data_IF_502793593493
#
_entry.id   IF_502793593493
#
_cell.length_a   1.000
_cell.length_b   1.000
_cell.length_c   1.000
_cell.angle_alpha   90.00
_cell.angle_beta   90.00
_cell.angle_gamma   90.00
#
_symmetry.space_group_name_H-M   'P 1'
#
loop_
_entity.id
_entity.type
_entity.pdbx_description
1 polymer ?
#
# COMPACT_ATOMS: atom_id res chain seq x y z
N UNK A 1 26.78 0.66 9.55
CA UNK A 1 26.15 -0.64 9.68
C UNK A 1 25.86 -2.32 8.60
N UNK A 2 25.74 -1.53 7.10
CA UNK A 2 25.74 -1.99 6.14
C UNK A 2 26.90 -2.85 5.69
N UNK A 3 28.57 -2.29 5.96
CA UNK A 3 29.97 -3.04 6.33
C UNK A 3 29.61 -4.56 7.16
N UNK A 4 29.27 -3.94 8.49
CA UNK A 4 29.07 -4.90 9.25
C UNK A 4 27.68 -6.07 9.26
N UNK A 5 27.30 -5.84 8.20
CA UNK A 5 26.12 -7.35 7.77
C UNK A 5 27.01 -8.16 6.73
N UNK A 6 27.80 -7.49 6.57
CA UNK A 6 28.92 -8.69 5.48
C UNK A 6 29.57 -9.86 6.79
N UNK A 7 28.90 -11.01 6.01
CA UNK A 7 29.52 -11.97 6.57
C UNK A 7 30.81 -12.03 6.00
N UNK A 8 32.01 -12.27 7.04
CA UNK A 8 33.50 -12.17 6.19
C UNK A 8 33.28 -14.24 7.36
N UNK A 9 34.08 -15.36 6.07
CA UNK A 9 34.42 -16.65 7.32
C UNK A 9 35.72 -16.79 7.53
N UNK A 10 35.68 -17.28 9.07
CA UNK A 10 36.69 -17.67 9.41
C UNK A 10 37.65 -18.03 8.98
N UNK A 11 38.69 -16.81 9.36
CA UNK A 11 40.04 -17.14 8.60
C UNK A 11 40.16 -16.29 7.50
N UNK A 12 39.40 -15.61 6.75
CA UNK A 12 39.03 -15.10 5.50
C UNK A 12 39.69 -13.71 5.71
N UNK A 13 40.28 -13.05 4.88
CA UNK A 13 40.57 -11.27 4.75
C UNK A 13 38.94 -10.77 5.29
N UNK A 14 38.95 -9.48 5.66
CA UNK A 14 38.23 -8.60 5.76
C UNK A 14 37.77 -8.08 4.43
N UNK A 15 36.75 -7.84 3.92
CA UNK A 15 36.55 -6.82 2.51
C UNK A 15 37.39 -5.51 2.82
N UNK A 16 37.60 -5.05 1.77
CA UNK A 16 37.40 -3.49 1.81
C UNK A 16 36.32 -2.35 2.46
N UNK A 17 36.66 -1.39 3.04
CA UNK A 17 35.78 -0.68 3.32
C UNK A 17 34.59 -0.32 1.90
N UNK A 18 35.36 0.19 0.90
CA UNK A 18 35.25 0.43 -0.46
C UNK A 18 33.49 -0.32 -0.68
N UNK A 19 33.81 -1.71 -0.68
CA UNK A 19 32.63 -2.98 -0.76
C UNK A 19 31.49 -2.14 -1.06
N UNK A 20 31.12 -1.53 0.32
CA UNK A 20 29.43 -1.27 0.30
C UNK A 20 28.90 -0.01 -0.79
N UNK A 21 30.05 0.72 -1.70
CA UNK A 21 29.44 1.63 -2.35
C UNK A 21 29.59 0.77 -3.74
N UNK A 22 29.67 -0.58 -3.81
CA UNK A 22 29.60 -1.62 -4.97
C UNK A 22 27.94 -1.98 -5.02
N UNK A 23 27.30 -1.93 -6.60
CA UNK A 23 26.24 -1.14 -6.92
C UNK A 23 24.84 -2.46 -6.44
N UNK A 24 25.36 -3.98 -5.73
CA UNK A 24 24.74 -4.22 -5.58
C UNK A 24 24.56 -4.39 -4.04
N UNK A 25 25.60 -3.80 -3.60
CA UNK A 25 25.52 -3.52 -1.80
C UNK A 25 24.92 -2.29 -1.58
N UNK A 26 25.23 -1.31 -2.05
CA UNK A 26 24.65 -0.02 -2.28
C UNK A 26 22.96 0.19 -2.05
N UNK A 27 22.51 -0.54 -2.95
CA UNK A 27 20.85 -0.98 -2.90
C UNK A 27 20.58 -1.24 -1.27
N UNK A 28 21.46 -1.48 -0.50
CA UNK A 28 20.59 -1.40 0.86
C UNK A 28 20.46 -0.16 1.68
N UNK A 29 21.15 0.67 1.21
CA UNK A 29 21.02 2.19 2.40
C UNK A 29 20.97 2.96 1.51
N UNK A 30 21.14 3.08 -0.16
CA UNK A 30 21.16 4.20 -0.90
C UNK A 30 19.79 4.69 -1.25
N UNK A 31 19.73 6.09 -1.21
CA UNK A 31 18.51 6.93 -0.86
C UNK A 31 17.74 6.44 0.44
N UNK A 32 18.11 6.18 1.59
CA UNK A 32 17.64 5.54 2.69
C UNK A 32 16.13 6.27 3.34
N UNK A 33 14.97 6.03 3.58
CA UNK A 33 14.04 6.98 3.84
C UNK A 33 13.00 6.80 3.08
N UNK A 34 12.86 6.35 1.66
CA UNK A 34 11.63 5.59 0.81
C UNK A 34 10.50 5.28 1.76
N UNK A 35 9.50 5.27 0.92
CA UNK A 35 7.91 4.66 0.98
C UNK A 35 8.28 2.92 1.21
N UNK A 36 7.80 3.01 2.45
CA UNK A 36 8.08 0.93 2.91
C UNK A 36 9.64 0.79 3.21
N UNK A 37 10.32 1.48 3.65
CA UNK A 37 11.84 1.04 4.69
C UNK A 37 11.59 0.90 5.35
N UNK A 38 12.01 0.08 6.29
CA UNK A 38 11.74 0.26 7.95
C UNK A 38 12.85 -0.12 8.46
N UNK A 39 13.41 0.53 9.89
CA UNK A 39 14.60 0.54 10.13
C UNK A 39 14.04 0.09 11.87
N UNK A 40 15.43 -0.47 12.57
CA UNK A 40 15.28 -0.10 13.80
C UNK A 40 17.17 -0.15 14.10
N UNK A 41 17.37 0.40 15.08
CA UNK A 41 18.70 0.84 15.94
C UNK A 41 18.44 0.26 17.28
N UNK A 42 19.31 -0.43 17.57
CA UNK A 42 20.11 -1.41 19.07
C UNK A 42 21.04 0.07 19.32
N UNK A 43 20.30 0.17 20.68
CA UNK A 43 21.24 1.61 21.24
C UNK A 43 22.08 0.63 22.85
N UNK A 44 23.00 0.90 22.95
CA UNK A 44 23.45 0.08 24.43
C UNK A 44 23.24 1.14 25.73
N UNK A 45 22.31 0.69 26.68
CA UNK A 45 21.87 1.06 28.01
C UNK A 45 23.06 2.49 28.36
N UNK A 46 22.37 3.34 28.71
CA UNK A 46 23.22 4.54 29.52
C UNK A 46 24.36 5.09 29.09
N UNK A 47 25.21 4.35 27.61
CA UNK A 47 26.30 5.21 26.38
C UNK A 47 25.47 5.40 25.15
N UNK A 48 23.92 5.25 25.07
CA UNK A 48 23.14 5.33 23.58
C UNK A 48 24.14 5.39 23.07
N UNK A 49 25.02 4.04 22.68
CA UNK A 49 25.62 3.62 21.54
C UNK A 49 25.36 2.72 20.45
N UNK A 50 24.95 3.09 19.16
CA UNK A 50 24.48 2.10 18.29
C UNK A 50 25.15 0.88 18.43
N UNK A 51 24.74 -0.20 19.15
CA UNK A 51 25.34 -1.60 18.68
C UNK A 51 24.87 -2.51 17.38
N UNK A 52 24.24 -2.25 16.88
CA UNK A 52 23.36 -3.33 15.72
C UNK A 52 22.32 -2.19 14.90
N UNK A 53 22.00 -2.64 13.50
CA UNK A 53 20.82 -2.52 13.09
C UNK A 53 20.16 -3.52 12.87
N UNK A 54 18.95 -3.46 12.43
CA UNK A 54 18.00 -4.14 11.13
C UNK A 54 17.19 -3.10 10.60
N UNK A 55 17.50 -3.42 8.99
CA UNK A 55 16.49 -2.72 8.55
C UNK A 55 16.17 -3.49 7.01
N UNK A 56 14.70 -3.12 6.71
CA UNK A 56 14.41 -3.66 5.08
C UNK A 56 14.04 -2.94 4.07
N UNK A 57 13.90 -3.01 3.42
CA UNK A 57 13.50 -2.22 1.89
C UNK A 57 13.16 -3.06 0.84
N UNK A 58 12.04 -2.15 -0.25
CA UNK A 58 11.70 -2.76 -1.20
C UNK A 58 12.70 -2.53 -2.24
N UNK A 59 12.37 -3.65 -3.32
CA UNK A 59 13.14 -3.49 -4.35
C UNK A 59 12.56 -2.08 -5.43
N UNK A 60 13.14 -1.80 -6.10
CA UNK A 60 12.49 -0.38 -6.84
C UNK A 60 13.35 -0.43 -8.63
N UNK A 61 12.51 -0.55 -9.19
CA UNK A 61 12.64 -0.96 -10.91
C UNK A 61 13.61 -2.36 -11.11
N UNK A 62 15.15 -1.26 -11.81
CA UNK A 62 16.07 -2.64 -11.72
C UNK A 62 17.03 -2.93 -10.58
N UNK A 63 16.76 -2.04 -10.05
CA UNK A 63 17.72 -2.55 -8.50
C UNK A 63 17.28 -3.51 -7.67
N UNK A 64 17.68 -4.88 -7.99
CA UNK A 64 16.91 -6.06 -7.18
C UNK A 64 18.04 -6.85 -6.45
N UNK A 65 17.82 -6.85 -4.94
CA UNK A 65 18.81 -7.26 -4.47
C UNK A 65 19.02 -8.94 -4.14
N UNK A 66 20.58 -9.28 -3.54
CA UNK A 66 20.71 -10.88 -3.50
C UNK A 66 19.33 -11.32 -3.01
N UNK A 67 18.05 -10.86 -2.22
CA UNK A 67 17.54 -11.49 -1.92
C UNK A 67 15.89 -11.02 -2.08
N UNK A 68 15.87 -10.69 -3.54
CA UNK A 68 14.63 -10.34 -4.06
C UNK A 68 13.52 -11.55 -4.64
N UNK A 69 12.46 -11.62 -4.26
CA UNK A 69 11.57 -12.65 -4.76
C UNK A 69 10.43 -11.54 -5.33
N UNK A 70 9.88 -10.36 -5.52
CA UNK A 70 8.79 -10.05 -5.77
C UNK A 70 8.68 -8.67 -5.31
N UNK A 71 8.05 -7.63 -5.98
CA UNK A 71 7.74 -6.11 -6.07
C UNK A 71 7.30 -5.83 -4.45
N UNK A 72 6.70 -6.98 -3.69
CA UNK A 72 5.49 -6.60 -2.30
C UNK A 72 6.58 -7.26 -1.48
N UNK A 73 7.69 -7.90 -1.27
CA UNK A 73 8.42 -8.40 -0.35
C UNK A 73 9.80 -7.58 -0.03
N UNK A 74 9.56 -7.31 1.37
CA UNK A 74 11.16 -6.35 1.61
C UNK A 74 12.20 -7.20 1.72
N UNK A 75 13.11 -7.10 1.31
CA UNK A 75 14.49 -7.69 1.67
C UNK A 75 15.63 -6.25 2.94
N UNK A 76 15.74 -7.95 3.80
CA UNK A 76 15.86 -7.40 4.87
C UNK A 76 17.74 -7.64 5.66
N UNK A 77 18.24 -6.70 5.69
CA UNK A 77 19.62 -7.16 6.36
C UNK A 77 19.40 -6.57 8.09
N UNK A 78 20.64 -7.16 8.38
CA UNK A 78 20.80 -6.41 10.30
C UNK A 78 22.27 -6.77 10.04
N UNK A 79 22.95 -6.03 10.67
CA UNK A 79 24.08 -6.01 11.54
C UNK A 79 24.44 -5.98 13.25
N UNK A 80 25.13 -6.71 14.31
CA UNK A 80 25.32 -6.02 15.58
C UNK A 80 26.74 -6.25 15.30
N UNK A 81 27.40 -5.34 16.08
CA UNK A 81 28.76 -4.92 16.40
C UNK A 81 29.68 -6.08 17.32
N UNK A 82 30.98 -6.34 16.28
CA UNK A 82 31.48 -8.10 16.57
C UNK A 82 31.24 -8.39 18.57
N UNK A 83 31.50 -6.87 19.52
CA UNK A 83 31.49 -7.34 20.86
C UNK A 83 30.26 -7.21 21.38
N UNK A 84 29.00 -7.24 20.58
CA UNK A 84 28.00 -7.16 21.32
C UNK A 84 27.13 -8.35 20.39
N UNK A 85 27.62 -9.10 19.60
CA UNK A 85 27.33 -10.63 19.33
C UNK A 85 26.92 -11.55 20.20
N UNK A 86 26.16 -12.46 20.25
CA UNK A 86 25.94 -13.63 21.40
C UNK A 86 24.48 -13.31 22.33
N UNK A 87 24.84 -11.75 22.32
CA UNK A 87 24.10 -10.95 23.66
C UNK A 87 22.59 -10.96 23.54
N UNK A 88 22.05 -11.87 22.39
CA UNK A 88 20.79 -11.54 21.80
C UNK A 88 20.13 -10.29 21.32
N UNK A 89 21.01 -9.12 21.01
CA UNK A 89 20.55 -7.90 20.43
C UNK A 89 20.24 -8.04 18.58
N UNK A 90 20.36 -9.22 18.31
CA UNK A 90 20.27 -9.16 16.79
C UNK A 90 18.87 -10.03 16.57
N UNK A 91 18.39 -10.77 17.74
CA UNK A 91 17.01 -11.49 17.90
C UNK A 91 15.92 -10.45 17.62
N UNK A 92 15.95 -9.51 19.27
CA UNK A 92 15.43 -8.53 19.50
C UNK A 92 15.07 -7.49 18.48
N UNK A 93 16.26 -7.32 17.21
CA UNK A 93 16.49 -6.15 16.40
C UNK A 93 15.15 -6.96 15.54
N UNK A 94 15.57 -7.83 15.32
CA UNK A 94 14.72 -8.59 14.30
C UNK A 94 13.08 -8.80 14.28
N UNK A 95 12.71 -9.44 15.70
CA UNK A 95 11.91 -9.12 16.12
C UNK A 95 10.73 -7.88 16.16
N UNK A 96 11.52 -6.64 16.23
CA UNK A 96 10.84 -5.64 16.12
C UNK A 96 10.82 -5.57 14.67
N UNK A 97 11.35 -5.46 13.95
CA UNK A 97 11.59 -5.24 12.40
C UNK A 97 10.16 -6.01 12.13
N UNK A 98 10.41 -7.13 11.92
CA UNK A 98 8.95 -8.25 11.56
C UNK A 98 7.71 -7.37 12.08
N UNK A 99 7.72 -7.50 13.10
CA UNK A 99 6.65 -6.86 13.52
C UNK A 99 5.80 -5.29 13.75
N UNK A 100 6.63 -4.74 13.11
CA UNK A 100 6.51 -3.45 12.14
C UNK A 100 5.98 -4.10 10.58
N UNK A 101 6.72 -4.88 10.37
CA UNK A 101 6.36 -5.39 9.06
C UNK A 101 5.16 -6.07 8.22
N UNK A 102 4.96 -6.55 9.17
CA UNK A 102 3.59 -7.89 9.90
C UNK A 102 2.39 -6.40 9.77
N UNK A 103 2.83 -5.18 9.50
CA UNK A 103 1.29 -4.18 9.56
C UNK A 103 1.42 -4.05 7.97
N UNK A 104 2.30 -4.13 7.16
CA UNK A 104 2.77 -3.22 5.83
C UNK A 104 3.04 -4.45 4.41
N UNK A 105 3.66 -5.77 4.90
CA UNK A 105 3.94 -7.09 4.06
C UNK A 105 3.40 -7.81 4.26
N UNK A 106 3.19 -8.67 3.12
CA UNK A 106 2.82 -9.99 3.30
C UNK A 106 3.65 -11.24 3.86
N UNK A 107 5.46 -10.44 3.44
CA UNK A 107 6.27 -11.44 3.56
C UNK A 107 7.52 -10.44 3.83
N UNK A 108 8.64 -11.09 3.74
CA UNK A 108 9.82 -10.71 4.43
C UNK A 108 11.19 -11.87 3.98
N UNK A 109 12.12 -11.11 3.20
CA UNK A 109 12.90 -11.95 2.74
C UNK A 109 14.20 -11.45 3.27
N UNK A 110 15.45 -12.84 2.73
CA UNK A 110 16.99 -12.13 3.36
C UNK A 110 18.13 -13.18 2.11
N UNK A 111 19.12 -12.98 2.27
CA UNK A 111 20.33 -13.96 1.59
C UNK A 111 20.82 -13.87 2.47
N UNK A 112 21.31 -15.21 3.01
CA UNK A 112 22.70 -15.47 4.09
C UNK A 112 23.59 -16.34 3.53
N UNK A 113 24.75 -15.97 3.60
CA UNK A 113 25.89 -16.96 3.24
C UNK A 113 25.50 -18.31 4.66
N UNK A 114 26.15 -19.71 3.56
CA UNK A 114 25.70 -20.91 4.09
C UNK A 114 26.19 -21.65 5.43
N UNK A 115 27.41 -20.52 5.76
CA UNK A 115 28.64 -20.86 6.79
C UNK A 115 27.84 -19.71 7.89
N UNK A 116 27.21 -18.72 7.73
CA UNK A 116 26.73 -17.84 8.56
C UNK A 116 26.00 -18.43 9.67
N UNK A 117 26.46 -18.44 10.94
CA UNK A 117 25.72 -18.50 11.88
C UNK A 117 24.44 -18.26 12.22
N UNK A 118 24.05 -17.34 11.59
CA UNK A 118 22.99 -16.15 11.66
C UNK A 118 22.05 -16.87 10.89
N UNK A 119 22.08 -18.01 10.10
CA UNK A 119 20.98 -18.77 9.33
C UNK A 119 20.07 -19.52 10.90
N UNK A 120 20.66 -20.03 11.95
CA UNK A 120 19.71 -20.63 13.04
C UNK A 120 18.89 -20.12 13.37
N UNK A 121 19.29 -18.04 13.07
CA UNK A 121 18.51 -17.47 14.01
C UNK A 121 17.24 -17.44 13.01
N UNK A 122 17.71 -16.82 11.86
CA UNK A 122 16.42 -16.98 10.85
C UNK A 122 15.40 -17.83 10.62
N UNK A 123 15.71 -18.70 10.60
CA UNK A 123 15.20 -20.10 11.02
C UNK A 123 14.06 -20.61 12.17
N UNK A 124 14.73 -20.17 13.10
CA UNK A 124 14.49 -20.40 14.59
C UNK A 124 13.23 -19.01 14.50
N UNK A 125 13.32 -18.10 13.76
CA UNK A 125 12.57 -16.98 13.72
C UNK A 125 11.20 -17.26 12.42
N UNK A 126 11.33 -18.19 12.07
CA UNK A 126 10.38 -18.69 11.15
C UNK A 126 10.69 -18.71 9.64
N UNK A 127 12.01 -17.86 9.58
CA UNK A 127 12.19 -17.89 7.68
C UNK A 127 12.65 -19.33 7.36
N UNK A 128 12.16 -19.39 6.11
CA UNK A 128 12.33 -20.84 5.22
C UNK A 128 13.22 -20.82 3.84
N UNK A 129 13.92 -21.74 3.88
CA UNK A 129 14.75 -21.83 2.58
C UNK A 129 13.57 -21.84 1.13
N UNK A 130 13.69 -20.77 0.23
CA UNK A 130 13.08 -21.04 -0.71
C UNK A 130 13.50 -21.09 -2.02
N UNK A 131 15.35 -20.38 -1.96
CA UNK A 131 16.17 -21.15 -3.21
C UNK A 131 17.76 -20.90 -2.58
N UNK A 132 17.83 -21.48 -4.04
CA UNK A 132 20.01 -21.41 -3.27
C UNK A 132 20.17 -20.88 -4.91
N UNK A 133 21.00 -19.35 -4.04
CA UNK A 133 21.58 -19.21 -5.66
C UNK A 133 23.03 -18.58 -5.49
N UNK A 134 23.36 -18.75 -6.41
CA UNK A 134 25.31 -18.89 -6.60
C UNK A 134 25.96 -19.70 -5.13
N UNK A 135 24.85 -20.34 -4.65
CA UNK A 135 25.21 -21.40 -2.90
C UNK A 135 24.63 -20.68 -2.23
N UNK A 136 24.27 -19.56 -2.08
CA UNK A 136 23.72 -18.92 -1.03
C UNK A 136 21.95 -18.90 -0.85
N UNK A 137 22.04 -19.67 0.17
CA UNK A 137 20.24 -19.72 0.64
C UNK A 137 19.40 -18.05 0.72
N UNK A 138 18.61 -18.17 -0.04
CA UNK A 138 17.57 -16.79 0.10
C UNK A 138 16.07 -17.52 0.60
N UNK A 139 16.17 -17.02 1.90
CA UNK A 139 15.27 -17.57 3.00
C UNK A 139 13.71 -16.14 2.62
N UNK A 140 12.61 -16.84 2.77
CA UNK A 140 11.29 -15.96 3.52
C UNK A 140 10.69 -16.87 4.52
N UNK A 141 10.10 -15.38 4.73
CA UNK A 141 9.61 -15.45 6.00
C UNK A 141 7.85 -14.86 5.42
N UNK A 142 6.59 -15.83 5.45
CA UNK A 142 5.28 -15.26 5.50
C UNK A 142 4.89 -14.58 6.53
N UNK A 143 4.61 -13.18 6.23
CA UNK A 143 4.03 -12.47 7.41
C UNK A 143 2.50 -13.00 7.57
N UNK A 144 2.01 -13.04 8.28
CA UNK A 144 0.60 -12.44 8.77
C UNK A 144 0.12 -11.49 9.14
N UNK A 145 -0.30 -10.53 8.35
CA UNK A 145 -0.19 -8.93 8.24
C UNK A 145 -1.83 -8.88 9.57
N UNK A 146 -0.93 -8.13 10.07
CA UNK A 146 -1.86 -7.88 11.78
C UNK A 146 -2.70 -6.98 10.92
N UNK A 147 -4.03 -7.20 11.55
CA UNK A 147 -4.94 -6.35 11.10
C UNK A 147 -5.14 -4.95 11.68
N UNK A 148 -4.29 -3.64 11.00
CA UNK A 148 -3.96 -2.86 10.92
C UNK A 148 -5.74 -2.32 11.01
N UNK A 149 -6.11 -1.92 12.01
CA UNK A 149 -7.53 -1.11 12.36
C UNK A 149 -7.37 0.11 12.26
N UNK A 150 -8.26 1.17 12.03
CA UNK A 150 -8.53 2.36 11.88
C UNK A 150 -9.78 2.63 12.45
N UNK A 151 -9.98 3.92 13.26
CA UNK A 151 -10.67 4.76 13.43
C UNK A 151 -11.71 5.42 12.14
N UNK A 152 -12.74 5.57 11.66
CA UNK A 152 -13.37 6.05 10.52
C UNK A 152 -13.56 7.80 10.94
N UNK A 153 -13.74 7.80 12.14
CA UNK A 153 -13.75 9.26 12.59
C UNK A 153 -12.57 9.81 12.96
N UNK A 154 -11.44 9.62 13.68
CA UNK A 154 -10.40 10.39 13.73
C UNK A 154 -9.12 10.02 13.46
N UNK A 155 -8.88 8.66 12.03
CA UNK A 155 -7.76 8.31 11.46
C UNK A 155 -7.00 7.76 12.66
N UNK A 156 -7.10 7.32 13.24
CA UNK A 156 -6.29 6.32 14.64
C UNK A 156 -6.50 5.12 14.64
N UNK A 157 -4.97 5.50 14.58
CA UNK A 157 -4.31 3.31 13.77
C UNK A 157 -3.57 2.62 14.94
N UNK A 158 -4.42 1.48 14.52
CA UNK A 158 -3.71 0.28 15.82
C UNK A 158 -3.64 -0.62 14.97
N UNK A 159 -2.04 -1.43 15.49
CA UNK A 159 -1.90 -2.68 14.75
C UNK A 159 -2.84 -3.74 15.76
N UNK A 160 -2.84 -3.08 17.16
CA UNK A 160 -3.89 -4.01 18.01
C UNK A 160 -5.14 -4.18 17.78
N UNK A 161 -5.69 -5.51 17.92
CA UNK A 161 -7.35 -5.54 17.62
C UNK A 161 -7.98 -4.89 18.58
N UNK A 162 -8.25 -3.62 18.22
CA UNK A 162 -9.22 -2.59 19.02
C UNK A 162 -10.50 -2.66 18.43
N UNK A 163 -11.79 -3.01 19.36
CA UNK A 163 -13.04 -2.67 18.73
C UNK A 163 -13.46 -1.74 19.04
N UNK A 164 -13.01 -0.56 19.91
CA UNK A 164 -13.54 1.24 19.86
C UNK A 164 -12.24 1.70 19.90
N UNK A 165 -12.05 3.16 19.25
CA UNK A 165 -11.14 3.69 19.28
C UNK A 165 -10.76 4.71 20.50
N UNK A 166 -9.48 4.39 21.04
CA UNK A 166 -9.63 5.07 22.19
C UNK A 166 -9.28 6.25 22.61
N UNK A 167 -9.45 7.14 21.16
CA UNK A 167 -9.07 8.77 21.02
C UNK A 167 -10.76 9.07 21.07
N UNK A 168 -11.67 8.33 19.98
CA UNK A 168 -12.61 9.42 19.29
C UNK A 168 -13.91 8.20 19.99
N UNK A 169 -13.60 7.12 20.67
CA UNK A 169 -14.68 5.82 20.95
C UNK A 169 -15.54 5.39 19.89
N UNK A 170 -15.59 5.51 18.69
CA UNK A 170 -15.85 4.76 17.50
C UNK A 170 -15.52 3.91 17.24
N UNK A 171 -15.98 2.80 16.89
CA UNK A 171 -16.22 1.49 16.76
C UNK A 171 -14.99 0.99 15.73
N UNK A 172 -13.66 0.62 15.66
CA UNK A 172 -12.81 0.16 14.64
C UNK A 172 -13.20 -0.45 13.28
N UNK A 173 -12.77 -0.41 12.27
CA UNK A 173 -12.71 -1.53 11.10
C UNK A 173 -11.14 -1.88 10.86
N UNK A 174 -11.38 -3.28 10.37
CA UNK A 174 -9.87 -3.80 9.81
C UNK A 174 -9.99 -3.15 8.48
N UNK A 175 -8.57 -2.99 8.00
CA UNK A 175 -8.09 -2.36 6.91
C UNK A 175 -8.14 -3.75 5.58
N UNK A 176 -8.25 -4.63 6.02
CA UNK A 176 -9.21 -5.74 5.07
C UNK A 176 -10.40 -5.65 4.63
N UNK A 177 -11.34 -5.08 5.99
CA UNK A 177 -12.78 -4.57 5.32
C UNK A 177 -12.85 -3.18 4.51
N UNK A 178 -11.94 -2.37 4.32
CA UNK A 178 -11.90 -1.44 3.77
C UNK A 178 -11.56 -1.27 2.06
N UNK A 179 -10.46 -2.59 2.47
CA UNK A 179 -10.19 -2.86 0.43
C UNK A 179 -11.47 -3.42 0.31
N UNK A 180 -12.11 -4.59 0.90
CA UNK A 180 -13.12 -5.22 0.19
C UNK A 180 -14.51 -3.66 0.10
N UNK A 181 -14.50 -2.50 0.64
CA UNK A 181 -15.33 -1.62 0.47
C UNK A 181 -15.17 -0.99 -0.57
N UNK A 182 -13.48 -0.70 -0.80
CA UNK A 182 -12.74 -0.13 -1.84
C UNK A 182 -12.90 -0.64 -3.30
N UNK A 183 -12.96 -1.88 -3.60
CA UNK A 183 -13.02 -2.85 -4.49
C UNK A 183 -14.34 -2.89 -4.92
N UNK A 184 -16.31 -2.65 -4.01
CA UNK A 184 -17.00 -2.56 -3.83
C UNK A 184 -17.53 -1.55 -4.82
N UNK A 185 -16.93 -0.05 -4.36
CA UNK A 185 -16.81 1.15 -4.82
C UNK A 185 -16.36 1.43 -5.71
N UNK A 186 -15.17 0.14 -6.11
CA UNK A 186 -14.35 0.57 -7.79
C UNK A 186 -15.11 -0.10 -8.63
N UNK A 187 -15.55 -1.26 -8.57
CA UNK A 187 -16.74 -2.05 -9.50
C UNK A 187 -18.09 -1.02 -9.75
N UNK A 188 -19.03 -0.67 -8.66
CA UNK A 188 -19.74 0.21 -8.72
C UNK A 188 -19.79 1.69 -9.65
N UNK A 189 -18.39 2.21 -8.93
CA UNK A 189 -18.06 3.60 -9.86
C UNK A 189 -17.66 3.39 -11.19
N UNK A 190 -17.56 2.57 -11.78
CA UNK A 190 -16.62 2.01 -13.15
C UNK A 190 -18.46 1.30 -13.93
N UNK A 191 -18.84 0.62 -13.35
CA UNK A 191 -20.20 0.43 -13.54
C UNK A 191 -21.24 1.52 -14.00
N UNK A 192 -21.10 2.49 -13.28
CA UNK A 192 -22.12 3.71 -13.37
C UNK A 192 -21.55 4.71 -14.17
N UNK A 193 -19.99 4.80 -14.66
CA UNK A 193 -19.56 5.22 -15.51
C UNK A 193 -19.53 5.14 -17.17
N UNK A 194 -19.39 3.63 -17.29
CA UNK A 194 -19.59 3.43 -18.03
C UNK A 194 -21.02 3.21 -18.68
N UNK A 195 -21.89 2.91 -18.01
CA UNK A 195 -23.73 2.69 -18.28
C UNK A 195 -24.13 4.42 -18.22
N UNK A 196 -23.66 5.17 -17.46
CA UNK A 196 -24.38 6.79 -18.00
C UNK A 196 -23.81 6.96 -19.29
N UNK A 197 -21.96 6.50 -19.56
CA UNK A 197 -21.72 7.41 -20.55
C UNK A 197 -22.18 6.51 -21.94
N UNK A 198 -22.55 5.49 -21.72
CA UNK A 198 -23.72 4.86 -23.14
C UNK A 198 -24.93 5.29 -23.06
N UNK A 199 -25.34 5.49 -22.52
CA UNK A 199 -26.87 6.51 -21.89
C UNK A 199 -26.65 7.92 -22.80
N UNK A 200 -25.63 8.39 -22.31
CA UNK A 200 -25.28 9.95 -22.62
C UNK A 200 -25.16 9.61 -24.30
N UNK A 201 -24.47 8.60 -24.62
CA UNK A 201 -24.08 8.63 -26.44
C UNK A 201 -25.26 8.58 -26.90
N UNK A 202 -26.18 7.39 -26.30
CA UNK A 202 -27.66 7.02 -27.42
C UNK A 202 -27.96 8.40 -27.90
N UNK A 203 -28.42 8.85 -26.23
CA UNK A 203 -29.44 10.19 -26.07
C UNK A 203 -28.55 11.01 -26.90
N UNK A 204 -27.73 11.85 -26.95
CA UNK A 204 -27.46 12.27 -27.96
C UNK A 204 -26.90 12.57 -29.16
N UNK A 205 -26.82 10.65 -29.52
CA UNK A 205 -27.00 10.43 -31.04
C UNK A 205 -28.70 10.37 -31.66
N UNK A 206 -29.48 10.02 -30.80
CA UNK A 206 -31.25 10.67 -31.24
C UNK A 206 -31.54 12.05 -31.09
N UNK A 207 -30.71 12.87 -30.39
CA UNK A 207 -31.01 14.60 -30.33
C UNK A 207 -30.32 14.94 -31.88
N UNK A 208 -29.36 14.43 -32.23
CA UNK A 208 -28.16 14.99 -33.23
C UNK A 208 -29.09 14.63 -34.96
N UNK A 209 -29.82 13.50 -34.60
CA UNK A 209 -30.70 12.89 -35.65
C UNK A 209 -32.09 13.20 -35.57
N UNK A 210 -32.85 13.92 -35.06
CA UNK A 210 -34.14 14.44 -35.16
C UNK A 210 -34.47 15.63 -35.89
N UNK A 211 -34.79 15.35 -37.25
CA UNK A 211 -35.36 16.15 -38.35
C UNK A 211 -34.99 15.38 -39.30
N UNK A 212 -34.15 14.40 -39.45
CA UNK A 212 -33.78 13.37 -40.47
C UNK A 212 -34.39 13.04 -41.24
N UNK A 213 -34.50 12.84 -42.82
CA UNK A 213 -35.81 11.97 -43.39
C UNK A 213 -35.87 10.66 -43.12
N UNK A 214 -37.02 10.30 -42.61
CA UNK A 214 -36.79 8.15 -42.03
C UNK A 214 -36.00 8.20 -41.17
N UNK A 215 -35.99 9.20 -39.76
CA UNK A 215 -35.94 8.29 -38.60
C UNK A 215 -37.11 8.62 -38.13
N UNK A 216 -37.40 7.54 -37.19
CA UNK A 216 -38.34 6.66 -36.01
C UNK A 216 -38.14 7.10 -34.74
N UNK A 217 -37.31 7.88 -34.27
CA UNK A 217 -37.09 8.59 -33.20
C UNK A 217 -36.61 9.96 -33.19
N UNK A 218 -37.69 11.07 -32.29
CA UNK A 218 -37.42 12.11 -31.86
C UNK A 218 -37.16 12.59 -30.87
N UNK A 219 -36.23 13.69 -30.76
CA UNK A 219 -36.49 14.11 -29.25
C UNK A 219 -37.29 15.46 -29.54
N UNK A 220 -38.21 15.60 -28.39
CA UNK A 220 -39.21 17.03 -28.60
C UNK A 220 -39.13 17.94 -27.84
N UNK A 221 -37.91 17.91 -26.81
CA UNK A 221 -37.25 19.14 -25.65
C UNK A 221 -36.82 20.18 -26.38
N UNK A 222 -36.76 21.23 -25.53
CA UNK A 222 -35.87 22.41 -26.14
C UNK A 222 -34.65 22.71 -25.76
N UNK A 223 -34.02 23.10 -25.74
CA UNK A 223 -32.55 24.00 -25.40
C UNK A 223 -32.10 23.63 -24.15
N UNK A 224 -33.52 24.24 -23.43
CA UNK A 224 -33.54 23.73 -21.61
C UNK A 224 -33.48 22.80 -21.08
N UNK A 225 -34.36 22.21 -21.45
CA UNK A 225 -34.42 20.56 -21.46
C UNK A 225 -33.05 19.19 -21.59
N UNK A 226 -32.66 19.96 -22.98
CA UNK A 226 -31.26 18.97 -23.14
C UNK A 226 -30.06 19.73 -22.45
N UNK A 227 -30.09 20.83 -21.66
CA UNK A 227 -29.05 21.13 -21.03
C UNK A 227 -29.34 20.26 -19.49
N UNK A 228 -30.52 20.07 -19.19
CA UNK A 228 -30.80 19.82 -17.68
C UNK A 228 -30.44 18.24 -17.66
N UNK A 229 -31.06 17.86 -19.22
CA UNK A 229 -30.60 16.01 -19.00
C UNK A 229 -29.06 15.86 -19.06
N UNK A 230 -28.14 16.44 -19.58
CA UNK A 230 -26.68 16.11 -19.68
C UNK A 230 -25.89 16.64 -18.65
N UNK A 231 -26.82 18.31 -17.77
CA UNK A 231 -26.31 18.27 -16.25
C UNK A 231 -26.64 17.44 -15.61
N UNK A 232 -27.90 16.85 -15.34
CA UNK A 232 -27.62 15.27 -14.46
C UNK A 232 -27.12 14.24 -15.31
N UNK A 233 -26.76 14.08 -15.95
CA UNK A 233 -25.57 13.19 -16.79
C UNK A 233 -24.19 13.57 -16.56
N UNK A 234 -24.18 14.43 -16.10
CA UNK A 234 -22.51 15.05 -16.12
C UNK A 234 -22.57 14.74 -14.73
N UNK A 235 -23.26 15.34 -13.55
CA UNK A 235 -23.29 14.94 -12.17
C UNK A 235 -23.72 13.59 -12.02
N UNK A 236 -24.35 12.83 -12.33
CA UNK A 236 -23.66 10.91 -12.35
C UNK A 236 -23.11 10.87 -12.59
N UNK A 237 -21.94 11.21 -13.69
CA UNK A 237 -21.24 10.62 -14.15
C UNK A 237 -19.76 11.00 -12.94
N UNK A 238 -19.58 12.39 -12.37
CA UNK A 238 -19.13 13.02 -12.10
C UNK A 238 -19.00 12.10 -10.39
N UNK A 239 -19.98 12.12 -9.75
CA UNK A 239 -20.17 10.53 -8.68
C UNK A 239 -19.92 9.52 -9.23
N UNK A 240 -19.64 8.90 -10.22
CA UNK A 240 -19.01 7.39 -10.73
C UNK A 240 -17.27 7.66 -10.80
N UNK A 241 -17.41 8.67 -11.25
CA UNK A 241 -15.85 9.26 -11.30
C UNK A 241 -14.65 9.18 -9.99
N UNK A 242 -15.78 10.13 -9.09
CA UNK A 242 -15.31 10.26 -7.60
C UNK A 242 -15.38 8.84 -7.03
N UNK A 243 -16.23 7.88 -7.05
CA UNK A 243 -16.30 6.67 -6.45
C UNK A 243 -15.66 5.77 -6.59
N UNK A 244 -14.99 5.79 -8.33
CA UNK A 244 -14.19 4.76 -8.89
C UNK A 244 -12.89 5.66 -8.21
N UNK A 245 -12.09 6.37 -7.86
CA UNK A 245 -11.25 7.02 -7.27
C UNK A 245 -11.18 6.80 -6.08
N UNK A 246 -12.18 6.79 -5.20
CA UNK A 246 -12.41 6.73 -4.00
C UNK A 246 -11.87 5.37 -3.99
N UNK A 247 -12.70 4.61 -4.50
CA UNK A 247 -12.22 3.09 -4.75
C UNK A 247 -10.94 2.38 -5.21
N UNK A 248 -10.35 3.02 -5.30
CA UNK A 248 -9.25 2.79 -5.90
C UNK A 248 -7.66 3.23 -4.96
N UNK A 249 -8.43 4.43 -4.54
CA UNK A 249 -7.31 4.52 -3.01
C UNK A 249 -7.64 3.87 -2.29
N UNK A 250 -8.88 3.22 -1.68
CA UNK A 250 -8.99 2.15 -0.87
C UNK A 250 -8.53 1.08 -0.93
N UNK A 251 -8.56 0.42 -1.88
CA UNK A 251 -8.19 -0.91 -2.21
C UNK A 251 -6.20 -0.43 -1.97
N UNK A 252 -5.66 1.16 -2.41
CA UNK A 252 -4.37 0.80 -2.59
C UNK A 252 -3.90 0.66 -0.81
N UNK A 253 -4.54 1.93 -0.37
CA UNK A 253 -3.82 2.58 0.77
C UNK A 253 -4.52 1.73 2.38
N UNK A 254 -5.12 1.30 2.21
CA UNK A 254 -6.74 0.48 2.56
C UNK A 254 -7.25 1.31 3.75
N UNK A 255 -7.49 2.77 3.33
CA UNK A 255 -8.19 3.98 4.04
C UNK A 255 -8.74 4.62 2.99
N UNK A 256 -9.67 5.50 4.11
CA UNK A 256 -10.89 6.47 3.40
C UNK A 256 -9.97 7.75 2.87
N UNK A 257 -10.12 8.41 1.80
CA UNK A 257 -9.71 9.51 2.08
C UNK A 257 -11.33 10.48 2.46
N UNK A 258 -10.94 11.20 3.52
CA UNK A 258 -11.39 12.80 3.82
C UNK A 258 -12.34 13.31 3.09
N UNK A 259 -11.30 13.81 2.38
CA UNK A 259 -11.84 14.99 1.12
C UNK A 259 -12.65 14.31 -0.06
N UNK A 260 -12.07 12.97 -0.69
CA UNK A 260 -13.68 12.51 -1.67
C UNK A 260 -14.39 11.86 -1.40
N UNK A 261 -14.77 11.46 0.52
CA UNK A 261 -15.65 11.91 0.92
C UNK A 261 -16.75 13.00 0.85
N UNK A 262 -16.45 13.87 1.43
CA UNK A 262 -17.06 15.15 1.65
C UNK A 262 -17.32 15.68 -0.01
N UNK A 263 -16.58 15.61 -1.70
CA UNK A 263 -16.50 15.79 -2.40
C UNK A 263 -17.97 14.67 -3.21
N UNK A 264 -17.98 13.46 -2.91
CA UNK A 264 -19.18 12.50 -2.99
C UNK A 264 -20.50 13.15 -2.61
N UNK A 265 -20.41 13.43 -1.12
CA UNK A 265 -21.61 14.19 -0.42
C UNK A 265 -21.96 15.19 -1.01
N UNK A 266 -20.75 16.28 -1.30
CA UNK A 266 -21.37 17.07 -2.19
C UNK A 266 -22.47 16.86 -3.48
N UNK A 267 -21.72 16.16 -4.20
CA UNK A 267 -22.08 15.57 -5.86
C UNK A 267 -23.77 15.23 -5.24
N UNK A 268 -24.02 14.11 -4.44
CA UNK A 268 -25.19 13.59 -4.54
C UNK A 268 -25.92 14.57 -3.53
N UNK A 269 -25.75 15.44 -2.83
CA UNK A 269 -26.73 16.82 -2.07
C UNK A 269 -27.15 17.80 -4.23
N UNK A 270 -25.92 17.99 -4.33
CA UNK A 270 -25.92 18.61 -5.51
C UNK A 270 -27.45 17.32 -6.73
N UNK A 271 -27.12 16.61 -7.04
CA UNK A 271 -28.28 15.59 -7.38
C UNK A 271 -29.56 15.70 -7.08
N UNK A 272 -29.54 16.17 -5.76
CA UNK A 272 -30.94 15.81 -4.76
C UNK A 272 -31.64 17.10 -5.34
N UNK A 273 -30.46 18.28 -5.27
CA UNK A 273 -31.56 19.67 -4.92
C UNK A 273 -31.68 19.91 -6.29
N UNK A 274 -31.37 19.08 -7.78
CA UNK A 274 -31.49 19.55 -9.39
C UNK A 274 -32.26 18.95 -9.24
N UNK A 275 -32.70 17.29 -8.76
CA UNK A 275 -34.05 16.34 -9.18
C UNK A 275 -34.92 17.43 -8.59
N UNK A 276 -35.30 17.69 -7.16
CA UNK A 276 -36.10 18.47 -6.49
C UNK A 276 -36.45 19.86 -7.67
N UNK A 277 -35.19 20.66 -7.84
CA UNK A 277 -35.47 21.91 -8.90
C UNK A 277 -36.16 21.34 -10.39
N UNK A 278 -36.20 20.24 -10.97
CA UNK A 278 -37.21 19.55 -11.71
C UNK A 278 -37.98 19.31 -11.45
N UNK A 279 -38.61 18.68 -10.53
CA UNK A 279 -40.01 18.47 -10.31
C UNK A 279 -40.65 19.67 -9.91
N UNK A 280 -40.35 20.91 -9.81
CA UNK A 280 -40.77 21.91 -9.07
C UNK A 280 -41.18 22.66 -10.54
N UNK A 281 -39.91 22.98 -11.84
CA UNK A 281 -39.76 23.61 -12.74
C UNK A 281 -40.39 23.20 -13.92
N UNK A 282 -40.92 22.00 -14.13
CA UNK A 282 -41.50 21.18 -15.15
C UNK A 282 -42.71 20.40 -14.72
#
# INVERSE_FOLDING_TARGET
MLYQSLYVEDGAAPFPLAVVHQAELALYVKDWGRRGDLGFIALEIGSNLPIGAAWSRLAEGADKGFAYVDDETPELAVAVLPEHRGKGVGTDLLKRLLAEAERSFPAMSLSVSPNNPARRLYERLGFETLDVRGGHPLMRKNLKPSPVSVCYKCDYESDQVLTDCPECGKRMRPAAQVKVLGWILLLLGTFLVLFMGAITFVVASIISRTGEPGSTQSFNGGPKEILMIFGIFGLVLAFGFASMVAGFWQVRDGRRSKHLVKIMVGIAVALLVIAELVQVLF
#
